data_IF_441338436505
#
_entry.id   IF_441338436505
#
_cell.length_a   1.000
_cell.length_b   1.000
_cell.length_c   1.000
_cell.angle_alpha   90.00
_cell.angle_beta   90.00
_cell.angle_gamma   90.00
#
_symmetry.space_group_name_H-M   'P 1'
#
loop_
_entity.id
_entity.type
_entity.pdbx_description
1 polymer ?
#
# COMPACT_ATOMS: atom_id res chain seq x y z
N UNK A 1 -8.72 -70.08 22.47
CA UNK A 1 -8.19 -69.43 22.79
C UNK A 1 -7.58 -68.01 22.54
N UNK A 2 -7.88 -67.28 23.02
CA UNK A 2 -8.20 -65.71 22.43
C UNK A 2 -7.36 -65.14 23.38
N UNK A 3 -6.38 -64.52 22.11
CA UNK A 3 -5.07 -63.30 22.80
C UNK A 3 -6.12 -61.88 22.96
N UNK A 4 -5.98 -61.73 24.44
CA UNK A 4 -6.32 -60.38 24.83
C UNK A 4 -5.24 -59.21 24.59
N UNK A 5 -5.03 -58.77 23.24
CA UNK A 5 -4.16 -57.27 23.27
C UNK A 5 -4.09 -55.92 23.97
N UNK A 6 -3.74 -55.77 25.07
CA UNK A 6 -4.02 -54.66 25.96
C UNK A 6 -3.35 -53.41 24.98
N UNK A 7 -4.31 -52.59 24.69
CA UNK A 7 -4.30 -51.28 23.76
C UNK A 7 -3.60 -50.24 25.21
N UNK A 8 -2.56 -49.75 24.99
CA UNK A 8 -1.37 -48.82 26.13
C UNK A 8 -2.00 -47.51 25.55
N UNK A 9 -2.91 -46.56 25.77
CA UNK A 9 -3.05 -45.32 25.77
C UNK A 9 -1.90 -44.98 25.45
N UNK A 10 -1.51 -43.81 24.27
CA UNK A 10 0.40 -43.35 24.12
C UNK A 10 -0.36 -41.95 24.11
N UNK A 11 -0.18 -41.18 25.66
CA UNK A 11 -0.67 -39.56 25.41
C UNK A 11 -0.06 -38.56 24.71
N UNK A 12 -0.66 -38.49 23.93
CA UNK A 12 0.20 -37.76 22.80
C UNK A 12 0.96 -36.48 23.00
N UNK A 13 2.16 -36.45 23.37
CA UNK A 13 2.57 -35.24 24.09
C UNK A 13 2.96 -33.34 22.90
N UNK A 14 2.16 -34.20 21.88
CA UNK A 14 1.97 -32.94 20.32
C UNK A 14 1.31 -31.51 21.18
N UNK A 15 -0.01 -31.88 21.71
CA UNK A 15 -0.89 -31.00 22.89
C UNK A 15 -0.59 -29.62 23.55
N UNK A 16 0.74 -29.92 24.11
CA UNK A 16 1.42 -28.68 24.80
C UNK A 16 1.77 -27.69 24.15
N UNK A 17 2.68 -27.82 22.94
CA UNK A 17 3.18 -27.11 22.22
C UNK A 17 2.41 -26.27 21.23
N UNK A 18 1.34 -26.59 20.58
CA UNK A 18 0.43 -25.76 20.04
C UNK A 18 -0.20 -24.70 20.68
N UNK A 19 -0.42 -24.62 21.84
CA UNK A 19 -0.87 -23.06 22.93
C UNK A 19 -0.13 -22.54 23.14
N UNK A 20 1.17 -23.03 23.55
CA UNK A 20 1.85 -21.38 23.89
C UNK A 20 2.17 -21.37 22.48
N UNK A 21 2.77 -21.86 21.30
CA UNK A 21 2.87 -21.15 19.84
C UNK A 21 1.60 -20.30 19.78
N UNK A 22 0.40 -20.59 20.22
CA UNK A 22 -0.51 -19.81 19.93
C UNK A 22 -0.53 -18.28 20.35
N UNK A 23 -0.25 -18.51 21.73
CA UNK A 23 -0.12 -16.96 22.67
C UNK A 23 0.78 -16.20 22.33
N UNK A 24 2.07 -16.99 21.99
CA UNK A 24 2.85 -16.03 21.64
C UNK A 24 2.91 -15.52 20.35
N UNK A 25 2.45 -16.06 18.84
CA UNK A 25 2.31 -15.89 17.97
C UNK A 25 1.09 -14.44 17.85
N UNK A 26 -0.01 -14.62 18.82
CA UNK A 26 -1.00 -13.80 18.37
C UNK A 26 -0.05 -12.29 19.70
N UNK A 27 0.72 -12.55 20.59
CA UNK A 27 1.59 -11.73 20.86
C UNK A 27 2.34 -10.43 19.83
N UNK A 28 3.21 -11.46 19.36
CA UNK A 28 3.99 -10.99 18.28
C UNK A 28 3.72 -10.30 17.20
N UNK A 29 2.16 -10.90 16.87
CA UNK A 29 1.28 -10.31 15.71
C UNK A 29 0.90 -8.74 15.65
N UNK A 30 0.48 -8.60 17.47
CA UNK A 30 -0.35 -7.68 18.03
C UNK A 30 0.82 -6.44 18.03
N UNK A 31 2.25 -6.99 18.43
CA UNK A 31 3.13 -5.78 18.78
C UNK A 31 4.00 -5.65 16.78
N UNK A 32 3.13 -6.50 16.40
CA UNK A 32 3.77 -6.20 14.73
C UNK A 32 3.15 -5.34 14.10
N UNK A 33 1.84 -5.72 14.18
CA UNK A 33 0.72 -4.70 14.17
C UNK A 33 0.96 -3.16 14.47
N UNK A 34 1.45 -2.56 15.39
CA UNK A 34 1.31 -2.05 16.30
C UNK A 34 2.87 -0.61 15.55
N UNK A 35 3.56 -1.56 15.41
CA UNK A 35 5.30 -0.69 14.88
C UNK A 35 4.91 -0.54 13.41
N UNK A 36 4.19 -1.68 12.57
CA UNK A 36 4.10 -1.32 11.04
C UNK A 36 2.76 -0.44 11.11
N UNK A 37 1.97 0.32 11.79
CA UNK A 37 0.66 1.12 11.98
C UNK A 37 1.53 2.29 12.57
N UNK A 38 2.57 2.64 12.96
CA UNK A 38 3.52 3.44 13.46
C UNK A 38 4.24 3.59 11.99
N UNK A 39 4.78 3.41 11.42
CA UNK A 39 5.30 3.41 10.11
C UNK A 39 4.64 3.90 9.27
N UNK A 40 3.78 2.82 9.30
CA UNK A 40 2.06 3.44 8.19
C UNK A 40 2.30 4.84 8.07
N UNK A 41 1.95 5.72 9.36
CA UNK A 41 2.04 6.38 9.75
C UNK A 41 3.04 7.71 9.18
N UNK A 42 4.10 7.60 9.47
CA UNK A 42 5.64 8.18 9.06
C UNK A 42 5.24 8.38 7.56
N UNK A 43 5.37 7.15 6.91
CA UNK A 43 5.27 7.08 5.26
C UNK A 43 4.08 7.77 4.66
N UNK A 44 2.90 8.01 5.21
CA UNK A 44 2.23 8.87 4.78
C UNK A 44 2.32 10.37 5.13
N UNK A 45 2.58 10.88 6.01
CA UNK A 45 3.34 11.90 6.45
C UNK A 45 4.78 12.39 5.44
N UNK A 46 5.29 11.63 5.12
CA UNK A 46 6.00 12.18 4.00
C UNK A 46 5.69 12.07 2.97
N UNK A 47 4.76 10.77 2.21
CA UNK A 47 3.79 11.19 1.19
C UNK A 47 2.79 12.68 1.24
N UNK A 48 2.54 13.13 1.84
CA UNK A 48 1.91 14.87 2.61
C UNK A 48 3.02 15.56 2.00
N UNK A 49 4.34 15.65 2.39
CA UNK A 49 4.98 16.46 2.34
C UNK A 49 5.74 16.51 1.32
N UNK A 50 5.78 14.77 0.30
CA UNK A 50 6.02 14.93 -1.06
C UNK A 50 5.11 15.66 -2.30
N UNK A 51 4.09 15.57 -1.67
CA UNK A 51 2.63 16.57 -2.11
C UNK A 51 2.45 17.99 -2.19
N UNK A 52 3.38 18.27 -1.75
CA UNK A 52 3.89 20.15 -1.22
C UNK A 52 4.64 20.40 -3.07
N UNK A 53 5.08 19.30 -3.75
CA UNK A 53 5.77 19.45 -4.88
C UNK A 53 5.02 19.93 -6.05
N UNK A 54 3.51 19.23 -6.06
CA UNK A 54 2.65 19.26 -6.83
C UNK A 54 2.54 20.99 -7.43
N UNK A 55 2.50 21.50 -8.66
CA UNK A 55 1.76 22.81 -8.89
C UNK A 55 0.02 22.63 -9.19
N UNK A 56 -0.14 21.78 -8.94
CA UNK A 56 -1.32 21.63 -9.26
C UNK A 56 -2.30 21.98 -8.48
N UNK A 57 -3.70 23.00 -8.73
CA UNK A 57 -3.90 23.89 -7.81
C UNK A 57 -4.86 23.07 -6.77
N UNK A 58 -6.08 22.38 -8.01
CA UNK A 58 -7.09 21.92 -6.91
C UNK A 58 -6.76 20.67 -6.25
N UNK A 59 -5.50 20.20 -6.16
CA UNK A 59 -5.44 18.89 -5.21
C UNK A 59 -3.82 18.58 -5.62
N UNK A 60 -3.13 18.76 -4.61
CA UNK A 60 -1.93 18.69 -4.74
C UNK A 60 -1.81 16.71 -3.81
N UNK A 61 -1.43 15.76 -4.49
CA UNK A 61 -1.18 14.60 -4.51
C UNK A 61 0.33 14.14 -4.14
N UNK A 62 0.98 13.14 -3.17
CA UNK A 62 1.76 12.08 -3.04
C UNK A 62 1.70 10.88 -3.05
N UNK A 63 2.91 10.10 -3.39
CA UNK A 63 2.49 9.14 -3.52
C UNK A 63 4.07 8.54 -3.29
N UNK A 64 4.69 7.74 -2.37
CA UNK A 64 6.01 6.79 -2.13
C UNK A 64 5.15 5.01 -2.85
N UNK A 65 6.73 4.62 -2.82
CA UNK A 65 6.69 3.16 -3.21
C UNK A 65 7.80 2.62 -1.93
N UNK A 66 7.78 2.04 -1.27
CA UNK A 66 8.10 0.98 -0.19
C UNK A 66 8.09 -0.18 -0.59
N UNK A 67 9.67 -0.91 -0.19
CA UNK A 67 9.80 -2.08 -0.60
C UNK A 67 10.85 -2.36 1.06
N UNK A 68 10.61 -3.10 1.78
CA UNK A 68 11.91 -4.04 2.60
C UNK A 68 12.32 -2.16 3.70
N UNK A 69 11.24 -1.87 3.60
CA UNK A 69 11.07 -0.63 4.63
C UNK A 69 12.00 0.52 3.97
N UNK A 70 12.69 0.64 2.89
CA UNK A 70 13.20 1.90 2.02
C UNK A 70 12.38 2.18 0.72
N UNK A 71 12.41 3.48 0.80
CA UNK A 71 11.79 4.16 -0.06
C UNK A 71 12.05 3.84 -1.30
N UNK A 72 11.36 3.13 -2.62
CA UNK A 72 12.23 2.69 -3.62
C UNK A 72 11.71 3.93 -4.88
N UNK A 73 10.69 4.63 -5.07
CA UNK A 73 10.26 5.49 -5.39
C UNK A 73 9.56 6.33 -5.07
N UNK A 74 9.04 7.41 -5.66
CA UNK A 74 8.11 8.68 -4.88
C UNK A 74 7.50 9.36 -6.22
N UNK A 75 6.37 9.92 -5.96
CA UNK A 75 5.74 10.88 -6.96
C UNK A 75 4.73 11.97 -6.00
N UNK A 76 4.32 13.19 -7.17
CA UNK A 76 3.55 13.92 -6.95
C UNK A 76 2.80 14.10 -8.37
N UNK A 77 1.55 14.34 -7.79
CA UNK A 77 0.49 15.05 -8.76
C UNK A 77 1.27 16.04 -10.22
N UNK A 78 1.13 16.07 -11.41
CA UNK A 78 1.51 16.65 -12.29
C UNK A 78 1.97 16.87 -13.74
N UNK A 79 2.13 17.57 -14.40
CA UNK A 79 2.68 17.58 -15.91
C UNK A 79 3.95 16.90 -16.08
N UNK A 80 3.80 16.00 -17.33
CA UNK A 80 5.26 15.71 -17.56
C UNK A 80 6.28 16.24 -18.21
N UNK A 81 7.13 15.67 -17.55
CA UNK A 81 8.44 16.14 -17.56
C UNK A 81 8.86 17.31 -19.25
N UNK A 82 9.36 18.35 -18.74
CA UNK A 82 9.35 19.27 -20.06
C UNK A 82 8.31 19.97 -21.04
N UNK A 83 6.60 19.98 -20.01
CA UNK A 83 5.60 20.57 -20.08
C UNK A 83 5.71 21.66 -18.74
N UNK A 84 5.14 22.93 -19.44
CA UNK A 84 4.49 23.74 -18.21
C UNK A 84 4.28 23.50 -16.70
N UNK A 85 4.34 23.77 -16.09
CA UNK A 85 3.77 23.36 -14.78
C UNK A 85 2.46 23.78 -14.24
N UNK A 86 1.33 23.89 -15.35
CA UNK A 86 0.06 24.15 -15.35
C UNK A 86 -0.75 22.92 -15.34
N UNK A 87 -1.03 22.62 -14.23
CA UNK A 87 -2.36 21.31 -13.98
C UNK A 87 -3.67 20.96 -14.42
N UNK A 88 -3.85 22.75 -14.56
CA UNK A 88 -5.91 23.03 -14.72
C UNK A 88 -5.56 24.41 -16.22
N UNK A 89 -6.80 24.11 -16.75
CA UNK A 89 -6.93 25.22 -17.80
C UNK A 89 -7.60 26.69 -16.76
N UNK A 90 -8.02 27.22 -17.79
CA UNK A 90 -8.84 28.98 -17.51
C UNK A 90 -10.11 28.92 -16.60
N UNK A 91 -10.74 27.50 -17.21
CA UNK A 91 -12.00 27.14 -16.05
C UNK A 91 -12.03 25.97 -15.00
N UNK A 92 -10.55 25.90 -14.31
CA UNK A 92 -10.13 24.93 -13.34
C UNK A 92 -10.25 23.27 -13.73
N UNK A 93 -10.19 22.87 -14.65
CA UNK A 93 -10.02 21.81 -14.86
C UNK A 93 -9.02 21.25 -15.34
N UNK A 94 -8.75 19.92 -15.02
CA UNK A 94 -7.04 19.54 -14.92
C UNK A 94 -7.07 18.71 -16.18
N UNK A 95 -6.16 18.78 -17.01
CA UNK A 95 -5.37 18.67 -17.74
C UNK A 95 -5.55 17.51 -18.27
N UNK A 96 -5.85 16.36 -19.17
CA UNK A 96 -5.72 14.94 -19.44
C UNK A 96 -4.17 14.59 -19.34
N UNK A 97 -3.84 14.94 -19.43
CA UNK A 97 -2.32 15.04 -19.92
C UNK A 97 -1.64 15.07 -18.54
N UNK A 98 -2.09 15.76 -17.07
CA UNK A 98 -1.43 15.40 -15.96
C UNK A 98 -1.31 13.90 -15.38
N UNK A 99 -0.32 13.94 -14.80
CA UNK A 99 0.15 12.47 -14.59
C UNK A 99 -0.42 12.08 -12.65
N UNK A 100 -1.00 11.38 -12.47
CA UNK A 100 -1.72 11.09 -10.89
C UNK A 100 -0.25 10.60 -10.28
N UNK A 101 -0.04 11.06 -8.86
CA UNK A 101 1.17 10.57 -7.83
C UNK A 101 1.27 9.44 -7.97
N UNK A 102 0.89 8.46 -8.02
CA UNK A 102 1.00 6.91 -8.22
C UNK A 102 1.62 6.46 -9.90
N UNK A 103 0.70 7.06 -10.44
CA UNK A 103 1.55 6.85 -12.35
C UNK A 103 2.75 7.48 -12.50
N UNK A 104 3.43 8.68 -11.26
CA UNK A 104 4.54 9.01 -11.66
C UNK A 104 5.33 8.41 -10.97
N UNK A 105 5.07 7.98 -9.92
CA UNK A 105 6.15 6.90 -8.92
C UNK A 105 5.71 5.74 -9.58
N UNK A 106 5.31 4.98 -10.11
CA UNK A 106 5.20 3.97 -10.64
C UNK A 106 6.22 4.04 -11.95
N UNK A 107 6.13 4.98 -12.61
CA UNK A 107 6.36 5.39 -14.43
C UNK A 107 8.39 5.47 -13.78
N UNK A 108 8.22 6.02 -12.58
CA UNK A 108 9.62 6.47 -12.59
C UNK A 108 10.66 5.32 -12.10
N UNK A 109 10.28 3.91 -11.38
CA UNK A 109 10.74 2.81 -11.76
C UNK A 109 10.74 1.90 -12.33
N UNK A 110 10.33 2.51 -14.06
CA UNK A 110 10.53 2.19 -15.19
C UNK A 110 11.87 2.68 -15.53
N UNK A 111 12.79 3.31 -14.94
CA UNK A 111 13.77 4.26 -15.61
C UNK A 111 14.67 3.48 -14.29
N UNK A 112 14.66 3.24 -13.34
CA UNK A 112 15.69 2.79 -12.19
C UNK A 112 15.65 0.78 -12.18
N UNK A 113 16.71 0.74 -11.25
CA UNK A 113 16.73 -0.96 -11.10
C UNK A 113 16.02 -1.69 -10.18
N UNK A 114 15.31 -0.69 -9.30
CA UNK A 114 14.00 -1.35 -8.89
C UNK A 114 12.93 -1.96 -9.29
N UNK A 115 12.64 -2.78 -8.49
CA UNK A 115 10.93 -3.23 -9.21
C UNK A 115 10.24 -3.29 -7.97
N UNK A 116 8.81 -2.77 -8.18
CA UNK A 116 7.64 -2.83 -7.59
C UNK A 116 6.94 -4.01 -6.76
N UNK A 117 7.68 -5.37 -6.98
CA UNK A 117 6.83 -6.53 -6.79
C UNK A 117 7.08 -6.73 -5.14
N UNK A 118 5.67 -6.68 -4.95
CA UNK A 118 5.68 -7.51 -3.30
C UNK A 118 5.82 -6.14 -1.90
N UNK A 119 5.84 -4.66 -2.58
CA UNK A 119 5.71 -3.33 -2.88
C UNK A 119 4.89 -2.84 -1.42
N UNK A 120 4.59 -2.17 -0.61
CA UNK A 120 3.25 -1.15 -0.41
C UNK A 120 3.68 0.29 -0.96
N UNK A 121 2.41 0.69 -1.57
CA UNK A 121 2.28 2.24 -1.57
C UNK A 121 1.96 2.99 -0.96
N UNK A 122 1.84 4.05 -0.45
CA UNK A 122 1.67 5.03 0.35
C UNK A 122 1.18 6.28 -0.45
N UNK A 123 0.28 6.94 -0.27
CA UNK A 123 -0.44 7.74 -1.13
C UNK A 123 -1.35 8.66 -0.59
N UNK A 124 -1.44 10.01 -0.45
CA UNK A 124 -2.21 10.65 0.48
C UNK A 124 -3.52 10.87 0.21
N UNK A 125 -4.26 10.36 -1.28
CA UNK A 125 -5.53 10.09 -1.63
C UNK A 125 -5.94 8.92 -2.18
N UNK A 126 -7.37 8.48 -2.06
CA UNK A 126 -7.62 7.00 -2.57
C UNK A 126 -7.09 6.77 -4.22
N UNK A 127 -6.62 5.54 -4.40
CA UNK A 127 -6.73 5.53 -6.48
C UNK A 127 -7.38 5.44 -6.79
N UNK A 128 -7.71 6.39 -7.82
CA UNK A 128 -9.11 5.74 -8.80
C UNK A 128 -8.94 5.05 -10.01
N UNK A 129 -9.44 4.49 -10.45
CA UNK A 129 -9.35 3.07 -11.30
C UNK A 129 -8.53 2.80 -12.27
N UNK A 130 -8.13 3.97 -12.98
CA UNK A 130 -6.57 4.31 -13.81
C UNK A 130 -5.54 3.62 -13.22
N UNK A 131 -5.39 4.14 -11.66
CA UNK A 131 -4.23 3.63 -11.07
C UNK A 131 -3.91 2.48 -10.32
N UNK A 132 -5.04 2.21 -9.84
CA UNK A 132 -5.80 0.73 -9.51
C UNK A 132 -4.87 -0.13 -10.64
N UNK A 133 -5.41 0.27 -11.54
CA UNK A 133 -4.55 -0.63 -12.95
C UNK A 133 -3.01 -0.86 -13.00
N UNK A 134 -2.95 0.23 -13.11
CA UNK A 134 -1.27 0.69 -12.92
C UNK A 134 -0.55 -0.25 -11.14
N UNK A 135 -1.25 0.03 -10.65
CA UNK A 135 -1.15 -0.88 -9.32
C UNK A 135 -1.07 -2.08 -9.03
N UNK A 136 -1.82 -2.38 -9.79
CA UNK A 136 -2.36 -4.17 -9.55
C UNK A 136 -0.72 -4.86 -10.76
N UNK A 137 -0.71 -4.09 -12.08
CA UNK A 137 -0.08 -4.38 -12.90
C UNK A 137 1.32 -4.59 -12.58
N UNK A 138 1.77 -2.79 -11.76
CA UNK A 138 3.46 -3.05 -10.94
C UNK A 138 3.30 -4.06 -9.76
N UNK A 139 2.70 -4.66 -9.58
CA UNK A 139 2.85 -6.19 -8.28
C UNK A 139 2.83 -5.73 -7.43
N UNK A 140 2.56 -4.60 -6.91
CA UNK A 140 2.11 -4.26 -5.43
C UNK A 140 1.39 -4.62 -4.94
N UNK A 141 1.41 -4.98 -3.21
CA UNK A 141 0.45 -5.69 -2.93
C UNK A 141 -0.32 -5.22 -1.49
N UNK A 142 0.31 -3.79 -1.52
CA UNK A 142 -0.70 -2.95 -0.47
C UNK A 142 -0.61 -1.49 -0.51
N UNK A 143 -1.65 -0.97 -0.28
CA UNK A 143 -2.16 0.16 -1.02
C UNK A 143 -2.45 0.56 0.62
N UNK A 144 -2.06 1.82 1.23
CA UNK A 144 -1.93 2.72 2.36
C UNK A 144 -2.84 4.08 2.18
N UNK A 145 -3.39 4.87 1.92
CA UNK A 145 -4.01 6.07 1.81
C UNK A 145 -4.78 6.90 3.13
N UNK A 146 -4.74 7.97 2.90
CA UNK A 146 -5.15 8.64 4.06
C UNK A 146 -6.34 9.58 3.79
N UNK A 147 -6.56 9.83 2.69
CA UNK A 147 -8.05 10.78 2.32
C UNK A 147 -8.84 10.02 1.36
N UNK A 148 -10.03 10.03 1.48
CA UNK A 148 -11.04 8.98 0.23
C UNK A 148 -11.52 9.94 -0.94
N UNK A 149 -11.81 9.79 -2.22
CA UNK A 149 -11.51 9.91 -3.52
C UNK A 149 -12.90 9.74 -3.64
N UNK A 150 -13.10 10.46 -4.32
CA UNK A 150 -15.41 10.65 -4.48
C UNK A 150 -16.07 9.02 -5.05
N UNK A 151 -14.99 8.21 -5.68
CA UNK A 151 -15.48 7.07 -6.59
C UNK A 151 -14.65 6.37 -5.30
N UNK A 152 -15.06 4.83 -5.34
CA UNK A 152 -14.45 3.31 -4.41
C UNK A 152 -14.00 2.68 -5.40
N UNK A 153 -14.60 2.76 -7.03
CA UNK A 153 -13.98 1.92 -7.58
C UNK A 153 -12.75 1.28 -8.09
N UNK A 154 -11.38 2.34 -8.07
CA UNK A 154 -10.31 1.99 -7.43
C UNK A 154 -9.92 1.07 -6.48
N UNK A 155 -10.61 1.49 -5.28
CA UNK A 155 -10.00 0.81 -4.24
C UNK A 155 -10.79 -1.20 -4.46
N UNK A 156 -12.39 -0.83 -4.78
CA UNK A 156 -12.72 -2.53 -5.19
C UNK A 156 -12.26 -3.57 -5.88
N UNK A 157 -11.54 -2.91 -7.45
CA UNK A 157 -10.77 -3.06 -8.09
C UNK A 157 -9.41 -4.09 -7.60
N UNK A 158 -8.61 -3.39 -6.33
CA UNK A 158 -7.10 -3.50 -5.86
C UNK A 158 -7.52 -4.40 -4.85
N UNK A 159 -9.09 -4.63 -4.32
CA UNK A 159 -9.58 -5.22 -3.14
C UNK A 159 -9.96 -6.42 -4.34
N UNK A 160 -10.44 -6.22 -5.32
CA UNK A 160 -10.68 -8.11 -6.51
C UNK A 160 -9.31 -8.54 -6.91
N UNK A 161 -8.51 -7.58 -6.95
CA UNK A 161 -6.92 -8.66 -7.61
C UNK A 161 -6.22 -8.75 -6.17
N UNK A 162 -6.41 -8.48 -4.60
CA UNK A 162 -6.06 -9.54 -3.82
C UNK A 162 -4.74 -8.34 -3.45
N UNK A 163 -4.88 -6.85 -3.58
CA UNK A 163 -4.30 -6.05 -3.17
C UNK A 163 -4.68 -5.84 -1.74
N UNK A 164 -4.06 -5.48 -0.62
CA UNK A 164 -4.52 -4.97 0.89
C UNK A 164 -4.09 -3.68 0.88
N UNK A 165 -5.90 -3.45 1.03
CA UNK A 165 -6.17 -1.69 1.03
C UNK A 165 -6.21 -1.46 2.08
N UNK A 166 -5.37 -0.24 2.75
CA UNK A 166 -6.05 0.09 3.95
C UNK A 166 -6.06 1.22 4.16
N UNK A 167 -7.15 2.27 4.86
CA UNK A 167 -7.21 3.32 5.00
C UNK A 167 -6.85 3.80 6.57
N UNK A 168 -6.10 4.85 6.57
CA UNK A 168 -5.51 5.51 7.71
C UNK A 168 -5.86 7.20 7.82
N UNK A 169 -6.55 7.43 8.43
CA UNK A 169 -6.75 9.11 8.76
C UNK A 169 -6.04 9.23 8.97
N UNK A 170 -5.63 10.61 8.94
CA UNK A 170 -4.20 11.38 9.59
C UNK A 170 -5.34 12.42 10.35
N UNK A 171 -5.00 12.78 11.65
CA UNK A 171 -5.34 13.75 12.28
C UNK A 171 -4.52 15.48 11.95
#
# INVERSE_FOLDING_TARGET
MIIKKSVKSVVNKKNLWSTKNSVVNKKEKGIMDEKQYKLDLRYLRMAQIWAENSYCKRRQVGALVVKDQMIISDGFNGTPSGFPNVCEDENNVTHPYVLHAEANAITKLARSSNNSEGSTLYVTDSPCIECAKLIIQAGIKRVVYAREYRLSDGIDLLRQAGVKVEFIKQE
#
